data_IF_447145721571
#
_entry.id   IF_447145721571
#
_cell.length_a   1.000
_cell.length_b   1.000
_cell.length_c   1.000
_cell.angle_alpha   90.00
_cell.angle_beta   90.00
_cell.angle_gamma   90.00
#
_symmetry.space_group_name_H-M   'P 1'
#
loop_
_entity.id
_entity.type
_entity.pdbx_description
1 polymer ?
#
# COMPACT_ATOMS: atom_id res chain seq x y z
N UNK A 1 1.67 -0.82 11.01
CA UNK A 1 2.02 0.55 10.89
C UNK A 1 1.40 1.50 11.48
N UNK A 2 2.25 2.04 12.22
CA UNK A 2 1.37 3.39 13.19
C UNK A 2 1.60 4.40 12.57
N UNK A 3 0.16 5.12 12.27
CA UNK A 3 0.07 6.42 11.69
C UNK A 3 -0.60 7.16 12.74
N UNK A 4 -0.80 6.78 14.11
CA UNK A 4 -1.61 7.33 15.29
C UNK A 4 -2.76 7.32 14.73
N UNK A 5 -3.40 6.63 14.82
CA UNK A 5 -4.51 6.47 14.30
C UNK A 5 -5.27 7.62 12.81
N UNK A 6 -4.37 8.20 12.03
CA UNK A 6 -4.53 9.05 10.45
C UNK A 6 -4.68 7.60 9.71
N UNK A 7 -6.01 8.16 8.59
CA UNK A 7 -6.10 7.24 7.70
C UNK A 7 -5.11 7.49 6.56
N UNK A 8 -5.28 6.36 5.49
CA UNK A 8 -3.55 6.40 4.58
C UNK A 8 -3.57 7.66 4.13
N UNK A 9 -4.31 8.06 3.34
CA UNK A 9 -4.52 8.93 2.37
C UNK A 9 -3.48 10.68 3.06
N UNK A 10 -4.16 10.50 3.88
CA UNK A 10 -3.29 11.77 4.87
C UNK A 10 -2.23 11.31 6.01
N UNK A 11 -2.17 10.13 6.58
CA UNK A 11 -1.02 10.04 7.03
C UNK A 11 0.40 9.46 5.79
N UNK A 12 -0.08 9.57 4.37
CA UNK A 12 0.95 9.60 3.20
C UNK A 12 1.74 10.69 2.94
N UNK A 13 0.30 12.13 3.22
CA UNK A 13 0.90 12.95 2.80
C UNK A 13 1.70 14.17 4.13
N UNK A 14 1.27 13.14 5.55
CA UNK A 14 2.14 13.78 6.95
C UNK A 14 3.29 12.70 7.24
N UNK A 15 3.74 11.55 5.90
CA UNK A 15 4.84 11.38 6.04
C UNK A 15 5.21 10.17 7.43
N UNK A 16 3.42 9.91 7.64
CA UNK A 16 3.85 8.69 8.77
C UNK A 16 3.04 7.43 8.47
N UNK A 17 2.92 7.21 6.90
CA UNK A 17 2.62 6.73 5.80
C UNK A 17 3.54 6.54 4.76
N UNK A 18 5.03 6.16 4.65
CA UNK A 18 5.39 6.37 4.00
C UNK A 18 6.97 5.23 3.64
N UNK A 19 7.94 5.74 2.63
CA UNK A 19 8.81 4.79 2.21
C UNK A 19 9.81 4.38 3.35
N UNK A 20 10.37 4.89 4.52
CA UNK A 20 10.89 4.96 5.59
C UNK A 20 10.16 3.74 6.18
N UNK A 21 8.89 4.41 6.80
CA UNK A 21 8.11 3.51 8.14
C UNK A 21 8.26 2.53 6.97
N UNK A 22 7.76 1.98 5.76
CA UNK A 22 7.76 0.41 5.04
C UNK A 22 8.53 -0.49 5.46
N UNK A 23 9.97 0.25 4.55
CA UNK A 23 11.40 0.03 5.36
C UNK A 23 11.65 -0.70 6.59
N UNK A 24 11.28 -0.04 8.04
CA UNK A 24 11.17 0.44 9.30
C UNK A 24 10.54 -1.29 9.50
N UNK A 25 9.26 -0.96 8.86
CA UNK A 25 8.00 -2.31 9.46
C UNK A 25 8.69 -4.06 8.78
N UNK A 26 9.41 -3.92 7.43
CA UNK A 26 9.47 -4.88 6.79
C UNK A 26 11.32 -5.42 8.12
N UNK A 27 11.86 -4.50 8.50
CA UNK A 27 13.03 -4.97 9.28
C UNK A 27 12.74 -5.39 10.71
N UNK A 28 12.07 -4.62 10.76
CA UNK A 28 11.16 -5.16 12.65
C UNK A 28 10.43 -6.35 12.38
N UNK A 29 9.59 -6.42 11.90
CA UNK A 29 9.01 -7.28 11.64
C UNK A 29 9.73 -8.73 11.57
N UNK A 30 10.94 -8.64 10.59
CA UNK A 30 11.84 -10.09 9.77
C UNK A 30 10.81 -10.54 8.79
N UNK A 31 9.72 -9.62 7.87
CA UNK A 31 9.30 -10.04 6.83
C UNK A 31 9.76 -11.16 6.14
N UNK A 32 11.21 -10.97 5.59
CA UNK A 32 11.92 -11.34 4.83
C UNK A 32 12.51 -12.88 4.94
N UNK A 33 12.04 -13.13 6.19
CA UNK A 33 12.64 -14.40 6.68
C UNK A 33 11.42 -15.32 6.90
N UNK A 34 9.95 -14.72 6.75
CA UNK A 34 8.64 -14.94 6.93
C UNK A 34 8.17 -15.92 5.22
N UNK A 35 8.41 -14.81 4.33
CA UNK A 35 7.93 -15.05 2.83
C UNK A 35 9.24 -15.09 2.27
N UNK A 36 8.62 -15.96 1.17
CA UNK A 36 9.69 -16.49 -0.01
C UNK A 36 9.90 -15.29 -1.58
N UNK A 37 8.80 -14.59 -1.17
CA UNK A 37 8.86 -13.24 -2.48
C UNK A 37 9.03 -12.05 -1.75
N UNK A 38 9.62 -11.57 -2.75
CA UNK A 38 9.78 -9.77 -2.26
C UNK A 38 8.68 -8.68 -2.35
N UNK A 39 7.55 -9.14 -2.77
CA UNK A 39 6.75 -8.29 -3.17
C UNK A 39 5.51 -7.24 -2.18
N UNK A 40 5.53 -6.37 -1.84
CA UNK A 40 4.79 -5.65 -1.02
C UNK A 40 3.42 -5.23 -1.76
N UNK A 41 2.23 -5.15 -0.98
CA UNK A 41 0.87 -4.64 -1.42
C UNK A 41 0.70 -3.70 -0.69
N UNK A 42 1.00 -1.74 -1.15
CA UNK A 42 0.31 -1.17 -0.74
C UNK A 42 -0.92 -0.46 -0.89
N UNK A 43 -1.41 0.27 -0.23
CA UNK A 43 -2.61 0.91 -0.64
C UNK A 43 -2.83 2.08 -1.84
N UNK A 44 -3.26 2.17 -2.49
CA UNK A 44 -3.09 3.15 -3.55
C UNK A 44 -3.11 4.50 -3.38
N UNK A 45 -4.09 4.85 -2.48
CA UNK A 45 -4.31 5.90 -1.74
C UNK A 45 -2.89 6.17 -1.02
N UNK A 46 -2.03 6.02 -0.85
CA UNK A 46 -0.95 6.02 -0.16
C UNK A 46 0.79 6.37 -0.90
N UNK A 47 0.07 6.31 -2.59
CA UNK A 47 1.26 6.86 -3.40
C UNK A 47 1.88 7.81 -2.96
N UNK A 48 1.01 8.84 -2.31
CA UNK A 48 1.60 9.93 -2.09
C UNK A 48 2.92 10.34 -1.34
N UNK A 49 3.09 9.40 -0.67
CA UNK A 49 4.26 9.09 0.59
C UNK A 49 4.70 7.84 0.28
N UNK A 50 4.84 7.23 -1.01
CA UNK A 50 5.59 5.89 -0.74
C UNK A 50 6.17 6.00 -2.22
N UNK A 51 8.00 6.13 -2.24
CA UNK A 51 8.72 6.18 -3.26
C UNK A 51 8.81 4.58 -3.32
N UNK A 52 8.33 4.03 -4.20
CA UNK A 52 8.07 2.23 -4.82
C UNK A 52 9.69 2.02 -4.93
N UNK A 53 10.57 2.41 -5.54
CA UNK A 53 11.75 2.29 -6.26
C UNK A 53 12.55 2.52 -5.06
N UNK A 54 12.72 3.60 -4.22
CA UNK A 54 13.43 3.55 -2.77
C UNK A 54 13.18 2.46 -1.58
N UNK A 55 11.85 2.27 -1.54
CA UNK A 55 11.43 0.44 -1.11
C UNK A 55 12.01 -0.45 -1.57
N UNK A 56 12.46 -0.63 -2.81
CA UNK A 56 13.05 -1.61 -3.16
C UNK A 56 14.56 -1.21 -3.05
N UNK A 57 15.32 -0.18 -3.05
CA UNK A 57 16.44 -0.35 -2.92
C UNK A 57 16.83 -0.56 -1.48
N UNK A 58 16.19 -0.05 -0.46
CA UNK A 58 16.49 -0.35 1.05
C UNK A 58 16.10 -1.49 1.25
N UNK A 59 14.73 -2.31 1.35
CA UNK A 59 14.69 -3.11 1.68
C UNK A 59 14.92 -4.83 0.80
N UNK A 60 14.71 -4.56 -0.54
CA UNK A 60 15.14 -5.45 -1.48
C UNK A 60 13.27 -6.15 -1.99
N UNK A 61 12.30 -5.17 -1.70
CA UNK A 61 10.51 -5.87 -1.85
C UNK A 61 10.67 -5.08 -2.77
N UNK A 62 9.95 -5.16 -3.41
CA UNK A 62 9.14 -4.08 -4.93
C UNK A 62 7.66 -4.24 -4.04
N UNK A 63 7.40 -2.72 -4.65
CA UNK A 63 5.94 -2.26 -4.13
C UNK A 63 4.69 -2.06 -5.58
N UNK A 64 3.55 -3.03 -5.22
CA UNK A 64 2.79 -3.10 -5.93
C UNK A 64 1.87 -2.36 -5.48
N UNK A 65 1.27 -1.47 -6.00
CA UNK A 65 0.01 -0.76 -5.70
C UNK A 65 -1.47 -1.32 -5.51
N UNK A 66 -2.26 -1.84 -4.79
CA UNK A 66 -3.22 -2.27 -4.82
C UNK A 66 -4.73 -1.48 -5.23
N UNK A 67 -5.72 -2.26 -5.53
CA UNK A 67 -7.21 -1.04 -5.48
C UNK A 67 -7.30 -0.05 -4.61
N UNK A 68 -8.08 0.79 -4.60
CA UNK A 68 -8.32 1.80 -3.53
C UNK A 68 -9.11 1.57 -2.53
N UNK A 69 -9.86 0.20 -3.08
CA UNK A 69 -10.91 -0.35 -1.68
C UNK A 69 -10.20 -1.59 -1.36
N UNK A 70 -10.78 -1.52 -0.59
CA UNK A 70 -10.40 -3.23 0.50
C UNK A 70 -10.95 -4.24 0.04
N UNK A 71 -12.40 -4.16 -0.42
CA UNK A 71 -13.25 -5.22 -1.16
C UNK A 71 -12.81 -5.91 -2.49
N UNK A 72 -12.37 -4.99 -3.31
CA UNK A 72 -11.45 -5.37 -4.60
C UNK A 72 -10.15 -5.80 -4.30
N UNK A 73 -9.54 -6.37 -3.52
CA UNK A 73 -8.31 -7.24 -3.26
C UNK A 73 -8.28 -8.15 -3.76
N UNK A 74 -9.66 -9.24 -3.42
CA UNK A 74 -9.61 -10.62 -3.79
C UNK A 74 -9.71 -10.71 -5.14
N UNK A 75 -10.52 -9.50 -6.36
CA UNK A 75 -10.44 -9.46 -7.51
C UNK A 75 -8.64 -9.09 -7.91
N UNK A 76 -8.49 -8.49 -7.34
CA UNK A 76 -6.63 -7.65 -7.96
C UNK A 76 -5.52 -9.14 -7.55
N UNK A 77 -6.09 -9.65 -6.56
CA UNK A 77 -5.25 -10.77 -6.30
C UNK A 77 -5.22 -12.27 -7.53
N UNK A 78 -6.17 -12.63 -7.39
CA UNK A 78 -6.85 -13.52 -8.73
C UNK A 78 -6.33 -12.96 -10.03
N UNK A 79 -6.48 -11.75 -10.23
CA UNK A 79 -5.94 -10.98 -11.39
C UNK A 79 -4.49 -10.72 -12.00
N UNK A 80 -3.80 -11.71 -11.16
CA UNK A 80 -2.42 -11.40 -11.02
C UNK A 80 -1.83 -10.05 -10.65
N UNK A 81 -2.14 -9.55 -9.59
CA UNK A 81 -1.75 -8.09 -8.79
C UNK A 81 -2.24 -7.39 -9.93
N UNK A 82 -2.97 -7.07 -10.61
CA UNK A 82 -2.98 -6.04 -11.76
C UNK A 82 -4.32 -5.61 -11.98
N UNK A 83 -4.43 -4.06 -11.58
CA UNK A 83 -5.86 -3.37 -10.94
C UNK A 83 -6.44 -2.82 -12.84
N UNK A 84 -7.53 -2.88 -12.59
CA UNK A 84 -8.41 -2.50 -13.69
C UNK A 84 -8.41 -0.77 -13.73
N UNK A 85 -8.91 0.05 -14.46
CA UNK A 85 -9.17 1.23 -13.75
C UNK A 85 -10.08 1.52 -12.99
N UNK A 86 -11.21 0.82 -12.84
CA UNK A 86 -12.50 0.94 -11.78
C UNK A 86 -11.72 1.26 -10.30
N UNK A 87 -10.80 -0.25 -10.42
CA UNK A 87 -10.12 0.24 -8.81
C UNK A 87 -8.72 1.02 -8.85
N UNK A 88 -8.99 1.98 -9.36
CA UNK A 88 -8.03 3.18 -9.03
C UNK A 88 -8.51 4.28 -9.07
N UNK A 89 -9.89 3.96 -9.26
CA UNK A 89 -11.12 5.53 -9.10
C UNK A 89 -11.91 5.33 -7.80
N UNK A 90 -11.87 6.44 -7.48
CA UNK A 90 -12.83 7.01 -5.83
C UNK A 90 -14.08 7.15 -6.65
N UNK A 91 -15.27 6.82 -6.86
CA UNK A 91 -16.45 6.91 -7.56
C UNK A 91 -17.46 8.37 -6.67
N UNK A 92 -17.10 8.22 -4.99
CA UNK A 92 -17.77 9.71 -4.39
C UNK A 92 -19.38 8.72 -4.48
N UNK A 93 -19.82 7.75 -4.29
CA UNK A 93 -21.04 7.50 -4.51
C UNK A 93 -21.48 8.26 -2.26
N UNK A 94 -22.77 7.79 -3.29
CA UNK A 94 -23.53 8.14 -1.62
C UNK A 94 -22.95 7.90 -0.15
N UNK A 95 -22.92 6.37 0.00
CA UNK A 95 -22.70 5.39 0.35
C UNK A 95 -21.05 5.83 0.95
N UNK A 96 -20.46 6.49 0.00
CA UNK A 96 -18.69 7.16 0.47
C UNK A 96 -19.07 8.26 1.45
N UNK A 97 -20.19 8.62 2.02
CA UNK A 97 -20.73 10.11 2.40
C UNK A 97 -21.23 9.84 3.87
N UNK A 98 -21.84 8.52 3.90
CA UNK A 98 -22.68 8.12 5.14
C UNK A 98 -21.87 6.91 6.16
#
# INVERSE_FOLDING_TARGET
MDTKGINVWCAAGKGTFGTLEIVKRIDETGLSKIVKHKDIIVPQLGAAGVAAAEVRKLSGFSVKFGPVRAEDLKAFLNAGKITTPDMRTVKFEMSDRV
#
